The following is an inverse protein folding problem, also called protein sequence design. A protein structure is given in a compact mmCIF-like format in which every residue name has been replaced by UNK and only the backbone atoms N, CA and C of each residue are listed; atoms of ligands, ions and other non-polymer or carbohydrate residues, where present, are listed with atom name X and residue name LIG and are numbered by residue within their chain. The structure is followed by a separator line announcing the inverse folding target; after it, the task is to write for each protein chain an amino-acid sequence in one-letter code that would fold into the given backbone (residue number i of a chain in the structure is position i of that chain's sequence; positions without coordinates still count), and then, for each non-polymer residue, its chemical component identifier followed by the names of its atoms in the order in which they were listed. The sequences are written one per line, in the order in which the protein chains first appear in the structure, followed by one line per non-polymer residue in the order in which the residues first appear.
data_IF_302910357799
#
_entry.id   IF_302910357799
#
_cell.length_a   1.000
_cell.length_b   1.000
_cell.length_c   1.000
_cell.angle_alpha   90.00
_cell.angle_beta   90.00
_cell.angle_gamma   90.00
#
_symmetry.space_group_name_H-M   'P 1'
#
loop_
_entity.id
_entity.type
_entity.pdbx_description
1 polymer ?
#
# COMPACT_ATOMS: atom_id res chain seq x y z
N UNK A 1 -2.16 -13.57 10.41
CA UNK A 1 -2.85 -12.30 9.66
C UNK A 1 -3.50 -13.11 8.28
N UNK A 2 -4.41 -11.93 7.68
CA UNK A 2 -4.90 -11.30 6.53
C UNK A 2 -4.42 -10.68 5.67
N UNK A 3 -3.77 -10.64 4.55
CA UNK A 3 -3.64 -9.91 3.58
C UNK A 3 -4.12 -9.99 1.99
N UNK A 4 -4.64 -8.48 1.56
CA UNK A 4 -5.00 -8.74 0.48
C UNK A 4 -4.21 -8.51 -0.81
N UNK A 5 -4.25 -9.36 -1.89
CA UNK A 5 -3.29 -9.21 -3.13
C UNK A 5 -4.37 -9.18 -4.43
N UNK A 6 -5.52 -8.91 -4.38
CA UNK A 6 -6.41 -9.12 -5.32
C UNK A 6 -6.62 -7.58 -6.40
N UNK A 7 -7.16 -7.41 -7.94
CA UNK A 7 -7.42 -6.42 -8.47
C UNK A 7 -8.61 -6.32 -8.00
N UNK A 8 -9.09 -5.20 -7.97
CA UNK A 8 -10.74 -4.63 -7.97
C UNK A 8 -11.45 -4.90 -8.77
N UNK A 9 -12.83 -5.94 -8.82
CA UNK A 9 -13.07 -6.05 -9.76
C UNK A 9 -14.89 -6.29 -9.35
N UNK A 10 -15.81 -5.46 -10.04
CA UNK A 10 -16.83 -5.66 -9.84
C UNK A 10 -17.98 -6.87 -10.17
N UNK A 11 -17.46 -7.63 -11.02
CA UNK A 11 -18.22 -8.65 -11.92
C UNK A 11 -17.27 -9.76 -12.16
N UNK A 12 -17.83 -10.62 -13.34
CA UNK A 12 -17.43 -12.02 -13.19
C UNK A 12 -17.22 -13.53 -12.05
N UNK A 13 -16.82 -14.35 -12.40
CA UNK A 13 -16.77 -15.72 -11.54
C UNK A 13 -16.52 -15.58 -10.11
N UNK A 14 -15.80 -14.33 -9.72
CA UNK A 14 -14.97 -14.25 -8.55
C UNK A 14 -15.03 -12.70 -8.26
N UNK A 15 -16.27 -11.89 -8.06
CA UNK A 15 -15.54 -10.42 -7.78
C UNK A 15 -14.81 -9.95 -6.25
N UNK A 16 -14.41 -8.91 -6.50
CA UNK A 16 -13.77 -8.95 -5.48
C UNK A 16 -13.90 -7.80 -4.55
N UNK A 17 -14.78 -6.78 -4.88
CA UNK A 17 -15.19 -5.39 -4.43
C UNK A 17 -16.00 -6.02 -3.00
N UNK A 18 -15.68 -5.10 -1.98
CA UNK A 18 -15.92 -5.85 -0.47
C UNK A 18 -15.60 -6.80 -0.06
N UNK A 19 -14.56 -7.86 -0.88
CA UNK A 19 -14.02 -9.11 0.00
C UNK A 19 -14.22 -9.45 1.22
N UNK A 20 -13.98 -8.41 1.63
CA UNK A 20 -13.74 -8.55 3.35
C UNK A 20 -15.15 -7.33 3.60
N UNK A 21 -16.30 -7.93 3.94
CA UNK A 21 -17.80 -7.36 3.85
C UNK A 21 -17.96 -7.93 5.66
N UNK A 22 -18.96 -7.48 6.24
CA UNK A 22 -19.74 -7.88 7.19
C UNK A 22 -19.75 -8.80 7.52
N UNK A 23 -20.20 -9.94 6.28
CA UNK A 23 -20.23 -11.17 6.79
C UNK A 23 -18.99 -11.58 7.14
N UNK A 24 -18.06 -11.01 5.96
CA UNK A 24 -16.86 -12.14 6.10
C UNK A 24 -15.92 -11.40 7.36
N UNK A 25 -16.09 -10.23 8.29
CA UNK A 25 -15.42 -10.45 9.73
C UNK A 25 -16.54 -11.02 10.84
N UNK A 26 -17.85 -10.74 10.48
CA UNK A 26 -18.95 -11.98 11.37
C UNK A 26 -17.80 -13.38 11.29
N UNK A 27 -17.60 -13.98 10.31
CA UNK A 27 -16.92 -15.50 10.36
C UNK A 27 -15.34 -15.83 11.55
N UNK A 28 -14.72 -14.58 11.20
CA UNK A 28 -13.66 -14.73 12.28
C UNK A 28 -13.42 -15.26 13.56
N UNK A 29 -13.13 -16.29 13.46
CA UNK A 29 -12.90 -17.42 14.91
C UNK A 29 -11.70 -16.48 15.42
N UNK A 30 -10.90 -16.45 15.00
CA UNK A 30 -9.82 -15.29 15.73
C UNK A 30 -9.73 -13.79 15.46
N UNK A 31 -9.18 -13.13 16.18
CA UNK A 31 -9.06 -11.75 16.11
C UNK A 31 -7.60 -11.79 14.71
N UNK A 32 -7.73 -11.75 14.13
CA UNK A 32 -6.28 -11.10 12.79
C UNK A 32 -5.84 -9.95 13.13
N UNK A 33 -4.29 -9.54 12.41
CA UNK A 33 -4.21 -8.07 11.85
C UNK A 33 -4.20 -8.93 10.57
N UNK A 34 -5.02 -7.07 9.87
CA UNK A 34 -5.86 -7.28 8.40
C UNK A 34 -4.46 -6.33 7.77
N UNK A 35 -4.24 -6.28 6.81
CA UNK A 35 -3.17 -5.94 5.84
C UNK A 35 -3.76 -5.68 4.31
N UNK A 36 -4.54 -4.76 4.08
CA UNK A 36 -4.67 -3.97 2.75
C UNK A 36 -4.26 -2.99 2.01
N UNK A 37 -2.94 -3.30 1.28
CA UNK A 37 -2.24 -2.36 -0.13
C UNK A 37 -2.62 -2.94 -1.12
N UNK A 38 -3.59 -3.45 -1.82
CA UNK A 38 -4.33 -3.78 -2.86
C UNK A 38 -4.93 -2.83 -3.54
N UNK A 39 -5.89 -2.83 -3.23
CA UNK A 39 -7.36 -1.67 -3.36
C UNK A 39 -8.13 -1.09 -2.62
N UNK A 40 -8.49 0.14 -2.31
CA UNK A 40 -9.23 0.30 -0.98
C UNK A 40 -10.70 -0.77 -0.75
N UNK A 41 -11.28 -0.58 -2.43
CA UNK A 41 -12.87 -1.21 -2.17
C UNK A 41 -12.68 -3.02 -2.16
N UNK A 42 -11.71 -3.34 -1.95
CA UNK A 42 -11.41 -4.79 -1.50
C UNK A 42 -11.86 -4.91 -0.18
N UNK A 43 -11.85 -4.47 0.34
CA UNK A 43 -12.34 -4.35 2.31
C UNK A 43 -13.08 -3.02 2.51
N UNK A 44 -14.37 -3.42 2.80
CA UNK A 44 -15.65 -2.37 3.14
C UNK A 44 -14.91 -1.58 4.14
N UNK A 45 -14.73 -0.57 3.97
CA UNK A 45 -14.02 0.48 5.06
C UNK A 45 -15.17 0.62 6.57
N UNK A 46 -16.59 0.36 5.88
CA UNK A 46 -17.57 0.67 7.41
C UNK A 46 -17.43 -0.35 8.22
N UNK A 47 -17.79 -1.58 7.38
CA UNK A 47 -17.34 -3.00 7.97
C UNK A 47 -15.99 -3.42 9.12
N UNK A 48 -14.87 -2.89 7.92
CA UNK A 48 -13.81 -2.76 9.05
C UNK A 48 -13.68 -2.04 10.40
N UNK A 49 -14.28 -1.05 10.13
CA UNK A 49 -14.18 0.06 11.24
C UNK A 49 -14.75 -0.62 12.37
N UNK A 50 -16.30 -1.24 12.18
CA UNK A 50 -17.14 -1.65 13.27
C UNK A 50 -16.38 -3.25 13.41
N UNK A 51 -15.61 -3.92 12.91
CA UNK A 51 -14.99 -4.96 13.35
C UNK A 51 -13.46 -4.85 14.02
N UNK A 52 -13.02 -3.73 13.52
CA UNK A 52 -11.79 -3.04 15.15
C UNK A 52 -12.69 -2.63 16.50
N UNK A 53 -13.48 -2.19 16.19
CA UNK A 53 -15.11 -1.37 17.60
C UNK A 53 -14.86 -2.59 17.96
N UNK A 54 -15.69 -3.76 17.32
CA UNK A 54 -15.98 -5.27 18.36
C UNK A 54 -14.56 -5.89 18.75
N UNK A 55 -13.61 -5.80 18.20
CA UNK A 55 -12.53 -6.08 18.41
C UNK A 55 -12.11 -7.94 17.52
N UNK A 56 -13.12 -7.46 16.73
CA UNK A 56 -13.02 -9.26 15.38
C UNK A 56 -11.78 -8.53 14.79
N UNK A 57 -11.04 -7.86 14.46
CA UNK A 57 -10.23 -7.40 14.05
C UNK A 57 -8.92 -6.73 14.85
N UNK A 58 -7.61 -7.45 15.20
CA UNK A 58 -6.86 -6.67 16.60
C UNK A 58 -6.24 -5.52 15.62
N UNK A 59 -5.96 -5.32 14.67
CA UNK A 59 -4.98 -4.15 14.06
C UNK A 59 -5.40 -4.40 12.66
N UNK A 60 -5.39 -3.21 11.97
CA UNK A 60 -5.43 -2.95 10.75
C UNK A 60 -3.97 -2.15 10.14
N UNK A 61 -3.57 -2.75 8.63
CA UNK A 61 -2.86 -1.95 8.26
C UNK A 61 -3.12 -1.04 6.76
N UNK A 62 -3.72 -0.30 6.51
CA UNK A 62 -4.44 0.16 5.43
C UNK A 62 -3.39 1.15 4.65
N UNK A 63 -2.72 1.01 3.40
CA UNK A 63 -2.26 1.89 2.36
C UNK A 63 -3.65 2.76 1.48
N UNK A 64 -4.36 1.45 0.84
CA UNK A 64 -5.50 2.02 -0.09
C UNK A 64 -7.07 1.63 0.60
N UNK A 65 -7.47 2.94 0.46
CA UNK A 65 -8.85 3.45 1.21
C UNK A 65 -10.18 3.74 -0.01
N UNK A 66 -11.14 3.15 0.24
CA UNK A 66 -12.46 3.85 -0.23
C UNK A 66 -12.56 5.19 -0.46
N UNK A 67 -12.93 5.80 -1.48
CA UNK A 67 -13.14 7.43 -1.10
C UNK A 67 -11.94 7.85 -1.55
N UNK A 68 -11.17 7.79 -1.48
CA UNK A 68 -9.39 8.06 -2.03
C UNK A 68 -9.96 9.54 -3.06
N UNK A 69 -9.51 11.09 -2.31
CA UNK A 69 -8.44 11.22 -1.30
C UNK A 69 -9.47 11.48 -0.30
N UNK A 70 -10.66 11.43 -0.15
CA UNK A 70 -11.40 11.84 0.92
C UNK A 70 -11.59 10.86 1.31
N UNK A 71 -10.55 10.06 2.31
CA UNK A 71 -11.08 9.17 3.20
C UNK A 71 -11.60 9.20 4.68
N UNK A 72 -12.08 8.41 5.48
CA UNK A 72 -13.18 8.26 6.32
C UNK A 72 -11.71 8.37 7.77
N UNK A 73 -11.91 9.64 8.06
CA UNK A 73 -10.65 9.51 9.40
C UNK A 73 -10.88 9.11 10.43
N UNK A 74 -12.02 8.50 10.71
CA UNK A 74 -12.58 7.76 12.15
C UNK A 74 -11.81 6.42 11.93
N UNK A 75 -11.77 5.85 10.81
CA UNK A 75 -11.26 4.32 10.48
C UNK A 75 -9.87 4.71 10.36
N UNK A 76 -9.20 5.69 10.07
CA UNK A 76 -7.72 6.31 9.89
C UNK A 76 -7.35 5.81 11.28
N UNK A 77 -8.04 6.80 11.99
CA UNK A 77 -7.58 6.87 13.33
C UNK A 77 -7.47 5.67 14.34
N UNK A 78 -8.61 4.75 13.81
CA UNK A 78 -8.48 3.14 14.47
C UNK A 78 -7.33 2.42 14.51
N UNK A 79 -6.61 2.73 12.93
CA UNK A 79 -5.95 1.36 12.16
C UNK A 79 -4.86 1.54 12.66
N UNK A 80 -3.41 0.64 12.70
CA UNK A 80 -1.86 0.59 13.54
C UNK A 80 -1.62 1.61 12.69
N UNK A 81 -1.23 1.51 11.16
CA UNK A 81 -0.88 2.13 10.14
C UNK A 81 -1.83 2.24 9.07
N UNK A 82 -2.08 3.98 8.77
CA UNK A 82 -2.66 4.11 7.47
C UNK A 82 -1.44 5.20 6.86
N UNK A 83 -1.25 4.63 5.33
CA UNK A 83 -0.67 5.42 4.49
C UNK A 83 -1.12 5.80 3.42
N UNK A 84 -1.01 7.09 2.44
CA UNK A 84 -1.66 7.58 1.76
C UNK A 84 -1.47 6.68 -0.01
N UNK A 85 -1.89 5.30 0.29
CA UNK A 85 -1.56 5.11 -1.37
C UNK A 85 -0.26 4.78 -1.97
N UNK A 86 0.53 4.44 -0.87
CA UNK A 86 2.00 4.24 -1.48
C UNK A 86 2.96 3.39 -1.14
N UNK A 87 2.36 2.31 -0.74
CA UNK A 87 2.98 0.86 -0.18
C UNK A 87 4.01 0.30 -1.87
N UNK A 88 3.53 0.55 -3.18
CA UNK A 88 3.95 0.38 -4.04
C UNK A 88 5.40 1.41 -4.32
N UNK A 89 5.33 2.65 -3.89
CA UNK A 89 6.13 3.67 -4.43
C UNK A 89 7.26 3.78 -3.93
N UNK A 90 8.09 2.60 -3.92
CA UNK A 90 9.85 2.51 -3.43
C UNK A 90 11.13 2.49 -5.18
N UNK A 91 11.69 3.43 -5.16
CA UNK A 91 12.80 3.78 -6.15
C UNK A 91 12.92 2.23 -7.14
N UNK A 92 13.30 1.56 -6.47
CA UNK A 92 13.79 0.23 -6.70
C UNK A 92 12.38 -0.19 -7.77
N UNK A 93 11.21 -0.40 -7.12
CA UNK A 93 10.06 -1.22 -7.69
C UNK A 93 9.62 0.10 -9.19
N UNK A 94 9.61 1.37 -9.06
CA UNK A 94 9.71 2.39 -10.25
C UNK A 94 10.39 1.95 -11.28
N UNK A 95 11.30 2.19 -11.30
CA UNK A 95 12.56 1.42 -11.71
C UNK A 95 12.42 0.53 -12.20
N UNK A 96 12.19 -0.72 -12.07
CA UNK A 96 11.83 -2.09 -12.40
C UNK A 96 10.57 -2.11 -13.27
N UNK A 97 9.77 -1.18 -12.51
CA UNK A 97 8.17 -1.27 -13.73
C UNK A 97 9.04 0.10 -15.18
N UNK A 98 9.59 0.52 -14.86
CA UNK A 98 10.17 1.67 -16.45
C UNK A 98 10.68 0.78 -16.87
N UNK A 99 11.79 -0.14 -16.72
CA UNK A 99 12.97 -1.16 -17.49
C UNK A 99 11.99 -2.13 -18.10
N UNK A 100 10.78 -2.75 -17.55
CA UNK A 100 10.16 -3.74 -17.85
C UNK A 100 9.62 -3.33 -19.05
N UNK A 101 8.75 -1.99 -19.06
CA UNK A 101 8.15 -1.30 -20.30
C UNK A 101 8.81 -1.05 -20.95
N UNK A 102 10.01 -0.64 -21.12
CA UNK A 102 10.90 -0.31 -22.18
C UNK A 102 11.29 -1.37 -22.66
N UNK A 103 11.75 -2.59 -22.24
CA UNK A 103 12.22 -3.99 -22.85
C UNK A 103 10.84 -4.71 -23.47
N UNK A 104 9.74 -4.40 -23.38
CA UNK A 104 8.33 -4.86 -23.96
C UNK A 104 8.61 -3.73 -24.61
N UNK A 105 8.68 -2.99 -25.62
CA UNK A 105 8.57 -1.90 -26.05
C UNK A 105 9.75 -1.98 -27.31
N UNK A 106 10.80 -2.33 -26.50
CA UNK A 106 11.88 -2.26 -27.41
C UNK A 106 11.50 -3.38 -28.24
N UNK A 107 11.22 -5.08 -27.83
CA UNK A 107 11.08 -6.47 -28.28
C UNK A 107 9.73 -6.26 -29.03
N UNK A 108 8.47 -5.33 -28.67
CA UNK A 108 7.73 -5.21 -29.50
C UNK A 108 8.02 -4.42 -30.90
N UNK A 109 9.31 -3.57 -31.09
CA UNK A 109 8.93 -2.77 -32.28
C UNK A 109 10.55 -3.39 -32.90
N UNK A 110 11.18 -3.99 -32.30
CA UNK A 110 12.61 -4.68 -32.75
C UNK A 110 13.70 -3.76 -32.67
N UNK A 111 13.43 -2.60 -31.95
CA UNK A 111 14.40 -2.01 -31.61
C UNK A 111 15.41 -2.24 -30.32
N UNK A 112 16.52 -1.13 -30.66
CA UNK A 112 17.62 -1.80 -29.83
C UNK A 112 17.45 -1.37 -28.49
N UNK A 113 17.59 -1.94 -27.12
CA UNK A 113 17.41 -1.16 -25.87
C UNK A 113 18.16 -0.68 -25.81
N UNK A 114 17.95 0.77 -25.21
CA UNK A 114 18.63 2.03 -25.06
C UNK A 114 19.69 2.29 -23.34
N UNK A 115 19.33 0.92 -22.90
CA UNK A 115 20.06 0.75 -21.69
C UNK A 115 19.23 0.56 -20.38
N UNK A 116 19.50 0.03 -19.15
CA UNK A 116 19.03 0.32 -17.58
C UNK A 116 19.15 1.23 -17.00
N UNK A 117 17.58 1.88 -16.58
CA UNK A 117 17.65 2.84 -15.55
C UNK A 117 17.89 2.36 -14.42
N UNK A 118 18.85 3.14 -13.30
CA UNK A 118 18.90 2.23 -12.19
C UNK A 118 18.77 3.42 -10.83
N UNK A 119 18.11 2.67 -10.07
CA UNK A 119 17.39 3.45 -8.78
C UNK A 119 18.56 4.74 -7.82
N UNK A 120 18.44 5.88 -7.95
CA UNK A 120 19.64 6.67 -7.01
C UNK A 120 19.77 5.67 -5.75
N UNK A 121 21.53 6.24 -5.98
CA UNK A 121 22.19 5.64 -4.83
C UNK A 121 21.95 6.49 -3.51
N UNK A 122 22.01 5.47 -2.13
CA UNK A 122 21.88 6.02 -0.95
C UNK A 122 22.54 7.16 -0.68
N UNK A 123 21.95 7.87 0.77
CA UNK A 123 23.15 8.75 0.65
C UNK A 123 24.57 8.44 1.21
N UNK A 124 25.63 9.26 1.14
CA UNK A 124 26.67 9.00 1.44
C UNK A 124 26.67 8.81 2.91
N UNK A 125 27.42 7.83 3.00
CA UNK A 125 28.03 7.51 4.75
C UNK A 125 26.13 6.17 4.92
N UNK A 126 25.20 6.00 4.17
CA UNK A 126 24.35 5.20 5.10
C UNK A 126 24.85 3.95 5.01
N UNK A 127 24.52 3.09 6.33
CA UNK A 127 24.67 1.66 5.96
C UNK A 127 23.46 0.90 6.71
N UNK A 128 23.63 0.04 5.63
CA UNK A 128 22.25 -0.81 6.30
C UNK A 128 22.30 -2.28 6.75
N UNK A 129 22.33 -1.88 7.85
CA UNK A 129 22.62 -3.39 9.16
C UNK A 129 21.49 -4.24 9.17
N UNK A 130 21.06 -4.71 8.11
CA UNK A 130 19.64 -5.59 8.11
C UNK A 130 18.03 -5.16 8.03
N UNK A 131 17.95 -3.75 9.10
CA UNK A 131 16.70 -3.23 9.55
C UNK A 131 15.96 -2.60 8.25
N UNK A 132 15.00 -3.02 7.50
CA UNK A 132 14.21 -2.60 6.73
C UNK A 132 13.43 -1.42 7.29
N UNK A 133 13.40 -0.96 8.42
CA UNK A 133 12.81 0.18 9.15
C UNK A 133 13.83 1.70 9.14
N UNK A 134 14.91 1.52 8.68
CA UNK A 134 16.30 2.30 8.44
C UNK A 134 15.71 2.71 6.68
N UNK A 135 15.53 2.03 6.14
CA UNK A 135 15.44 2.18 4.93
C UNK A 135 14.16 3.08 4.35
N UNK A 136 13.05 2.77 4.76
CA UNK A 136 11.44 3.15 5.39
C UNK A 136 10.89 2.78 6.53
N UNK A 137 10.44 4.02 7.29
CA UNK A 137 9.70 3.44 8.31
C UNK A 137 8.07 4.19 8.27
N UNK A 138 7.23 3.27 7.40
CA UNK A 138 6.13 3.51 7.52
C UNK A 138 5.20 4.27 8.64
N UNK A 139 5.39 4.18 9.69
CA UNK A 139 5.02 4.99 11.00
C UNK A 139 5.20 6.41 10.92
N UNK A 140 6.04 6.99 10.11
CA UNK A 140 6.43 8.65 10.20
C UNK A 140 4.93 9.01 8.94
N UNK A 141 4.81 8.45 8.18
CA UNK A 141 3.59 8.56 6.81
C UNK A 141 2.22 8.39 7.71
N UNK A 142 2.33 7.05 8.32
CA UNK A 142 0.87 7.36 8.92
C UNK A 142 0.61 8.18 9.79
N UNK A 143 1.34 8.87 11.04
CA UNK A 143 1.19 9.60 11.72
C UNK A 143 1.01 10.97 10.72
N UNK A 144 2.00 11.40 9.83
CA UNK A 144 1.37 12.53 9.24
C UNK A 144 0.41 12.96 8.56
N UNK A 145 -0.15 11.74 7.88
CA UNK A 145 -1.83 11.25 7.49
C UNK A 145 -2.83 11.69 8.51
N UNK A 146 -2.51 10.84 10.06
CA UNK A 146 -3.28 10.66 10.53
C UNK A 146 -3.43 12.81 11.31
N UNK A 147 -2.26 12.90 11.37
CA UNK A 147 -2.36 14.94 11.85
C UNK A 147 -3.36 15.41 10.58
N UNK A 148 -3.19 15.59 9.42
CA UNK A 148 -3.68 15.88 8.06
C UNK A 148 -4.09 14.92 7.39
N UNK A 149 -5.41 14.03 7.11
CA UNK A 149 -5.74 13.70 6.55
C UNK A 149 -6.33 14.35 5.40
N UNK A 150 -6.44 15.24 5.18
CA UNK A 150 -7.03 16.70 4.37
C UNK A 150 -5.95 16.59 3.42
N UNK A 151 -4.55 16.21 3.73
CA UNK A 151 -3.58 15.89 2.82
C UNK A 151 -3.18 14.88 2.30
N UNK A 152 -4.11 14.06 1.96
CA UNK A 152 -3.97 12.63 1.39
C UNK A 152 -3.19 13.02 -0.09
N UNK A 153 -3.65 13.17 -1.07
CA UNK A 153 -2.81 13.81 -2.25
C UNK A 153 -1.91 14.43 -2.17
N UNK A 154 -1.57 14.91 -1.26
CA UNK A 154 -0.24 15.94 -1.53
C UNK A 154 0.90 15.24 -0.46
N UNK A 155 0.36 14.51 0.00
CA UNK A 155 1.31 13.59 1.19
C UNK A 155 1.36 12.12 -0.14
N UNK A 156 0.98 11.88 -0.86
CA UNK A 156 0.63 10.47 -1.78
C UNK A 156 1.94 10.99 -2.72
N UNK A 157 1.86 12.23 -3.46
CA UNK A 157 2.39 13.15 -4.53
C UNK A 157 3.33 13.51 -4.01
N UNK A 158 4.33 13.70 -3.27
CA UNK A 158 5.59 13.86 -1.87
C UNK A 158 6.18 12.99 -1.38
N UNK A 159 5.77 11.43 -1.74
CA UNK A 159 6.44 10.86 -0.55
C UNK A 159 7.85 10.40 -0.52
N UNK A 160 8.50 10.07 0.86
CA UNK A 160 10.08 10.15 0.80
C UNK A 160 10.28 9.00 -0.33
N UNK A 161 11.41 9.25 -0.70
CA UNK A 161 12.25 8.28 -1.74
C UNK A 161 12.66 7.17 -0.79
N UNK A 162 12.27 6.23 -1.03
CA UNK A 162 13.03 4.78 -0.32
C UNK A 162 13.17 3.88 -1.42
N UNK A 163 14.40 3.08 -0.89
CA UNK A 163 15.20 1.76 -1.75
C UNK A 163 14.35 0.54 -0.98
N UNK A 164 14.29 -0.45 -1.67
CA UNK A 164 13.86 -1.85 -0.85
C UNK A 164 15.43 -2.78 -0.79
N UNK A 165 16.11 -2.97 -2.09
CA UNK A 165 16.95 -3.39 -2.10
C UNK A 165 18.00 -2.64 -2.13
N UNK A 166 19.13 -3.18 -1.36
CA UNK A 166 20.19 -2.82 -0.75
C UNK A 166 21.92 -3.53 -0.99
N UNK A 167 22.17 -3.35 -2.36
CA UNK A 167 23.63 -4.25 -3.16
C UNK A 167 24.62 -4.42 -2.04
#
# INVERSE_FOLDING_TARGET
VITFHVPLTDGGPCPTRHLADAAFFGRLARRPFLVNTSRGAVVDNAALKEALREGRVRQAVIDTWENEPGIDPELLSQVYIGTPHIAGYSADGKVNADNMAIDALCRFFGLPNPGRIHPPRLPAGFVYDGDPLKLYNPLDDSDRLKRRPDLFEHLRGNYPLRREIVD
#
